data_IF_133167371704
#
_entry.id   IF_133167371704
#
_cell.length_a   1.000
_cell.length_b   1.000
_cell.length_c   1.000
_cell.angle_alpha   90.00
_cell.angle_beta   90.00
_cell.angle_gamma   90.00
#
_symmetry.space_group_name_H-M   'P 1'
#
loop_
_entity.id
_entity.type
_entity.pdbx_description
1 polymer ?
#
# COMPACT_ATOMS: atom_id res chain seq x y z
N UNK A 1 7.05 6.72 23.26
CA UNK A 1 7.10 7.71 21.80
C UNK A 1 6.04 8.65 23.06
N UNK A 2 6.73 9.57 23.31
CA UNK A 2 5.97 10.61 23.86
C UNK A 2 4.49 11.26 22.73
N UNK A 3 3.73 11.36 22.92
CA UNK A 3 2.32 12.27 22.62
C UNK A 3 2.60 13.52 22.73
N UNK A 4 2.80 14.06 21.15
CA UNK A 4 2.86 15.42 20.93
C UNK A 4 2.17 16.65 22.18
N UNK A 5 2.53 17.60 22.64
CA UNK A 5 2.07 18.49 23.56
C UNK A 5 0.61 18.97 23.12
N UNK A 6 -0.28 18.68 24.02
CA UNK A 6 -2.25 19.41 23.24
C UNK A 6 -2.60 18.09 22.57
N UNK A 7 -1.69 16.95 22.83
CA UNK A 7 -2.48 15.47 22.18
C UNK A 7 -2.45 14.05 23.22
N UNK A 8 -2.22 14.51 24.47
CA UNK A 8 -2.02 14.05 25.87
C UNK A 8 -3.79 12.98 26.01
N UNK A 9 -3.82 11.70 26.14
CA UNK A 9 -4.41 10.81 26.75
C UNK A 9 -4.63 10.91 28.07
N UNK A 10 -5.05 11.57 29.06
CA UNK A 10 -5.11 10.95 30.68
C UNK A 10 -5.51 9.34 30.65
N UNK A 11 -4.40 9.20 31.73
CA UNK A 11 -4.07 7.58 32.18
C UNK A 11 -3.36 6.66 31.04
N UNK A 12 -3.63 6.73 29.38
CA UNK A 12 -2.48 6.15 28.30
C UNK A 12 -1.68 6.89 27.74
N UNK A 13 -0.84 7.95 28.75
CA UNK A 13 -0.04 8.67 27.92
C UNK A 13 1.45 7.27 27.16
N UNK A 14 1.32 6.20 27.43
CA UNK A 14 1.71 5.79 26.76
C UNK A 14 1.79 5.21 25.53
N UNK A 15 0.50 5.22 24.91
CA UNK A 15 0.05 4.82 23.70
C UNK A 15 0.02 5.95 22.47
N UNK A 16 -0.23 5.46 21.54
CA UNK A 16 -0.07 6.54 20.04
C UNK A 16 -1.11 5.67 19.33
N UNK A 17 -1.42 6.90 18.49
CA UNK A 17 -2.80 6.74 17.12
C UNK A 17 -3.33 5.45 17.38
N UNK A 18 -4.70 5.41 17.31
CA UNK A 18 -5.78 4.66 17.22
C UNK A 18 -6.35 4.62 15.36
N UNK A 19 -5.38 3.68 14.63
CA UNK A 19 -5.95 2.92 13.49
C UNK A 19 -7.01 2.71 13.61
N UNK A 20 -8.12 2.86 12.52
CA UNK A 20 -9.67 2.74 12.49
C UNK A 20 -9.83 1.61 11.41
N UNK A 21 -9.30 1.10 10.14
CA UNK A 21 -9.28 0.60 9.61
C UNK A 21 -8.10 0.03 8.50
N UNK A 22 -8.08 -1.07 7.98
CA UNK A 22 -7.19 -1.73 6.86
C UNK A 22 -7.57 -2.22 6.12
N UNK A 23 -7.34 -2.19 4.52
CA UNK A 23 -8.23 -2.95 3.80
C UNK A 23 -8.87 -4.28 3.56
N UNK A 24 -8.41 -5.00 4.83
CA UNK A 24 -8.72 -5.86 5.28
C UNK A 24 -9.06 -6.03 6.50
N UNK A 25 -9.25 -5.10 7.37
CA UNK A 25 -9.95 -5.22 8.79
C UNK A 25 -8.48 -5.58 9.38
N UNK A 26 -7.36 -6.15 9.33
CA UNK A 26 -6.04 -6.37 9.75
C UNK A 26 -5.61 -5.16 10.22
N UNK A 27 -5.77 -4.93 11.82
CA UNK A 27 -4.70 -4.07 12.08
C UNK A 27 -3.60 -4.84 12.51
N UNK A 28 -2.37 -3.53 11.86
CA UNK A 28 -1.11 -4.45 11.94
C UNK A 28 -0.41 -3.84 12.97
N UNK A 29 -0.08 -4.88 13.66
CA UNK A 29 0.54 -4.41 15.45
C UNK A 29 2.01 -3.49 14.74
N UNK A 30 2.47 -2.55 15.30
CA UNK A 30 3.61 -2.10 15.05
C UNK A 30 5.12 -2.93 14.89
N UNK A 31 6.17 -2.61 14.29
CA UNK A 31 7.12 -3.37 14.31
C UNK A 31 7.71 -3.06 15.95
N UNK A 32 7.47 -2.67 16.62
CA UNK A 32 8.06 -2.33 18.01
C UNK A 32 7.43 -3.14 19.02
N UNK A 33 6.01 -3.56 18.25
CA UNK A 33 5.29 -4.60 19.39
C UNK A 33 5.74 -5.99 18.49
N UNK A 34 6.08 -5.93 17.53
CA UNK A 34 6.39 -7.65 17.11
C UNK A 34 7.80 -7.85 17.68
N UNK A 35 8.86 -6.66 17.29
CA UNK A 35 10.13 -7.01 18.30
C UNK A 35 10.12 -7.43 19.69
N UNK A 36 9.25 -6.88 20.68
CA UNK A 36 8.58 -6.55 22.08
C UNK A 36 8.50 -8.12 22.07
N UNK A 37 7.75 -9.10 21.24
CA UNK A 37 7.11 -9.97 21.40
C UNK A 37 8.40 -11.27 20.37
N UNK A 38 9.37 -11.23 19.83
CA UNK A 38 10.12 -11.54 19.73
C UNK A 38 10.94 -11.69 20.66
N UNK A 39 11.21 -10.98 21.33
CA UNK A 39 11.80 -10.73 22.20
C UNK A 39 11.67 -11.52 23.61
N UNK A 40 10.59 -11.40 23.43
CA UNK A 40 9.68 -11.96 24.86
C UNK A 40 9.87 -13.71 24.70
N UNK A 41 9.57 -14.16 23.46
CA UNK A 41 9.69 -15.51 22.96
C UNK A 41 10.83 -16.20 23.35
N UNK A 42 12.16 -15.60 22.46
CA UNK A 42 13.42 -15.88 22.88
C UNK A 42 13.80 -16.10 24.27
N UNK A 43 13.30 -15.22 25.00
CA UNK A 43 13.64 -14.92 26.91
C UNK A 43 12.67 -16.16 27.29
N UNK A 44 11.50 -16.25 26.27
CA UNK A 44 10.80 -17.76 27.07
C UNK A 44 11.48 -18.77 26.24
N UNK A 45 13.02 -19.15 25.89
CA UNK A 45 13.28 -20.20 25.26
C UNK A 45 12.05 -20.94 24.10
N UNK A 46 11.88 -20.11 23.05
CA UNK A 46 11.41 -20.45 21.81
C UNK A 46 12.61 -20.01 20.85
N UNK A 47 12.33 -20.79 19.87
CA UNK A 47 12.86 -20.21 18.89
C UNK A 47 12.29 -20.67 17.28
N UNK A 48 12.16 -19.08 16.58
CA UNK A 48 11.64 -18.84 15.79
C UNK A 48 11.56 -19.53 14.44
N UNK A 49 11.01 -19.91 13.71
CA UNK A 49 11.71 -21.09 12.05
C UNK A 49 11.93 -20.36 11.05
N UNK A 50 12.86 -20.87 10.17
CA UNK A 50 13.12 -20.65 9.34
C UNK A 50 12.65 -20.77 7.87
N UNK A 51 11.39 -21.44 8.24
CA UNK A 51 10.55 -21.12 6.87
C UNK A 51 8.89 -20.22 7.03
N UNK A 52 8.60 -20.01 8.23
CA UNK A 52 7.86 -19.13 8.55
C UNK A 52 7.92 -18.23 9.99
N UNK A 53 8.78 -17.03 9.69
CA UNK A 53 8.56 -16.06 10.69
C UNK A 53 7.46 -15.86 11.81
N UNK A 54 6.44 -16.14 11.04
CA UNK A 54 5.19 -16.04 12.63
C UNK A 54 5.07 -17.07 13.41
N UNK A 55 6.16 -18.35 13.32
CA UNK A 55 5.97 -19.81 13.81
C UNK A 55 7.25 -19.94 14.83
N UNK A 56 6.78 -19.94 15.97
CA UNK A 56 8.01 -19.80 17.56
C UNK A 56 7.50 -21.47 17.57
N UNK A 57 8.64 -22.00 18.02
CA UNK A 57 9.01 -23.39 18.58
C UNK A 57 9.71 -23.95 19.59
N UNK A 58 8.91 -24.46 20.79
CA UNK A 58 9.72 -24.34 22.35
C UNK A 58 9.75 -25.81 22.28
N UNK A 59 11.14 -26.80 22.27
CA UNK A 59 11.25 -28.09 22.73
C UNK A 59 11.73 -27.95 24.19
N UNK A 60 10.81 -29.22 24.87
CA UNK A 60 11.18 -29.58 26.37
C UNK A 60 12.04 -30.39 26.28
N UNK A 61 13.14 -30.97 27.50
CA UNK A 61 13.55 -32.15 28.04
C UNK A 61 12.93 -33.35 28.19
N UNK A 62 11.08 -33.48 28.27
CA UNK A 62 10.04 -34.27 28.51
C UNK A 62 9.85 -34.90 27.11
N UNK A 63 10.68 -34.30 25.41
CA UNK A 63 10.32 -34.26 24.16
C UNK A 63 8.53 -34.13 24.55
N UNK A 64 8.28 -33.18 24.90
CA UNK A 64 7.05 -32.21 24.70
C UNK A 64 7.79 -31.01 23.82
N UNK A 65 6.67 -30.78 23.72
CA UNK A 65 6.79 -29.12 22.54
C UNK A 65 5.45 -28.06 22.63
N UNK A 66 5.78 -27.10 22.73
CA UNK A 66 4.80 -26.01 22.29
C UNK A 66 5.10 -24.97 20.72
N UNK A 67 4.55 -24.80 20.29
CA UNK A 67 4.19 -24.60 18.94
C UNK A 67 3.15 -22.97 18.98
N UNK A 68 4.14 -21.67 18.82
CA UNK A 68 2.88 -20.82 18.80
C UNK A 68 2.81 -20.41 17.48
N UNK A 69 1.92 -20.06 16.68
CA UNK A 69 1.82 -19.25 15.50
C UNK A 69 0.66 -17.92 15.75
N UNK A 70 1.38 -16.73 15.08
CA UNK A 70 1.11 -15.80 15.33
C UNK A 70 0.51 -15.10 14.05
N UNK A 71 -0.04 -14.77 13.82
CA UNK A 71 -0.76 -14.54 12.92
C UNK A 71 -1.51 -13.13 13.14
N UNK A 72 -0.73 -12.04 12.28
CA UNK A 72 -1.74 -10.38 13.07
C UNK A 72 -2.17 -9.73 14.46
N UNK A 73 -3.20 -10.30 14.48
CA UNK A 73 -3.83 -10.30 16.13
C UNK A 73 -4.09 -11.45 16.54
N UNK A 74 -4.27 -12.48 15.69
CA UNK A 74 -4.61 -13.95 16.41
C UNK A 74 -3.36 -14.57 16.62
N UNK A 75 -3.67 -15.38 18.05
CA UNK A 75 -2.18 -16.52 18.57
C UNK A 75 -3.05 -17.87 18.53
N UNK A 76 -2.04 -18.62 17.82
CA UNK A 76 -2.69 -19.94 18.10
C UNK A 76 -1.24 -20.57 18.81
N UNK A 77 -1.78 -21.44 19.47
CA UNK A 77 -1.04 -22.29 20.78
C UNK A 77 -0.98 -23.65 20.57
N UNK A 78 -0.40 -24.66 20.01
CA UNK A 78 -0.53 -25.84 19.91
C UNK A 78 0.14 -26.70 20.83
N UNK A 79 -0.02 -27.75 21.39
CA UNK A 79 0.88 -28.36 22.40
C UNK A 79 0.11 -29.78 23.08
N UNK A 80 0.92 -30.76 23.61
CA UNK A 80 0.17 -31.54 24.05
C UNK A 80 -0.32 -31.74 25.45
N UNK A 81 0.65 -30.78 25.96
CA UNK A 81 0.85 -29.95 27.87
C UNK A 81 -0.01 -29.32 27.72
N UNK A 82 -1.46 -29.39 28.68
CA UNK A 82 -2.75 -28.50 28.69
C UNK A 82 -1.66 -27.18 29.90
N UNK A 83 -0.38 -28.10 31.03
CA UNK A 83 -0.10 -27.37 31.99
C UNK A 83 0.95 -26.16 31.14
N UNK A 84 1.62 -26.99 30.00
CA UNK A 84 2.33 -26.13 29.30
C UNK A 84 1.73 -24.44 28.74
N UNK A 85 0.77 -24.77 28.23
CA UNK A 85 -0.07 -24.46 27.17
C UNK A 85 -0.63 -22.89 28.15
N UNK A 86 -1.49 -23.48 29.56
CA UNK A 86 -1.81 -22.34 30.46
C UNK A 86 -0.67 -21.72 31.22
N UNK A 87 0.79 -21.96 31.31
CA UNK A 87 1.65 -21.11 31.68
C UNK A 87 2.39 -20.29 30.74
N UNK A 88 2.37 -20.70 29.23
CA UNK A 88 2.93 -19.63 28.22
C UNK A 88 0.99 -18.84 28.48
N UNK A 89 0.10 -19.03 28.67
CA UNK A 89 -0.98 -17.96 28.68
C UNK A 89 -0.57 -16.86 29.16
N UNK A 90 -0.37 -17.52 30.86
CA UNK A 90 -0.34 -16.70 31.69
C UNK A 90 0.79 -15.73 31.69
N UNK A 91 2.19 -15.96 30.47
CA UNK A 91 3.36 -15.19 30.77
C UNK A 91 3.42 -14.19 29.65
N UNK A 92 2.01 -14.36 28.79
CA UNK A 92 1.99 -13.97 27.41
C UNK A 92 0.54 -12.82 28.17
N UNK A 93 -0.33 -13.10 28.57
CA UNK A 93 -1.29 -12.06 29.45
C UNK A 93 -0.12 -11.22 30.10
N UNK A 94 0.52 -11.00 31.26
CA UNK A 94 1.15 -10.33 31.98
C UNK A 94 1.56 -8.99 30.75
N UNK A 95 2.33 -9.43 29.65
CA UNK A 95 3.14 -8.93 28.82
C UNK A 95 2.27 -8.06 27.72
N UNK A 96 1.67 -8.87 26.98
CA UNK A 96 0.69 -8.09 26.35
C UNK A 96 -1.01 -8.33 26.31
N UNK A 97 -1.71 -6.77 25.58
CA UNK A 97 -3.63 -7.13 26.05
C UNK A 97 -3.94 -8.08 25.34
N UNK A 98 -4.45 -9.44 25.73
CA UNK A 98 -4.74 -10.44 25.23
C UNK A 98 -6.27 -10.66 25.98
N UNK A 99 -7.04 -11.52 24.69
CA UNK A 99 -8.07 -12.52 25.40
C UNK A 99 -7.61 -13.61 25.14
N UNK A 100 -8.26 -14.31 25.81
CA UNK A 100 -8.26 -16.27 25.45
C UNK A 100 -9.57 -16.28 24.67
N UNK A 101 -9.50 -16.86 23.87
CA UNK A 101 -10.83 -17.55 22.90
C UNK A 101 -11.50 -18.81 23.26
N UNK A 102 -10.56 -19.91 24.25
CA UNK A 102 -10.53 -20.56 24.42
C UNK A 102 -10.06 -21.98 23.33
N UNK A 103 -10.63 -22.87 22.93
CA UNK A 103 -10.14 -23.99 22.19
C UNK A 103 -10.61 -23.47 20.79
N UNK A 104 -9.24 -23.56 19.93
CA UNK A 104 -9.62 -22.94 18.68
C UNK A 104 -10.61 -23.45 18.04
N UNK A 105 -11.96 -22.84 17.53
CA UNK A 105 -12.82 -23.28 16.74
C UNK A 105 -12.95 -22.57 15.09
N UNK A 106 -12.28 -21.97 14.95
CA UNK A 106 -12.17 -21.42 13.92
C UNK A 106 -10.85 -20.55 13.68
N UNK A 107 -10.20 -20.80 12.37
CA UNK A 107 -8.84 -19.89 12.20
C UNK A 107 -8.62 -19.44 10.67
N UNK A 108 -8.49 -18.07 10.18
CA UNK A 108 -8.42 -17.83 8.81
C UNK A 108 -9.60 -17.97 8.35
N UNK A 109 -11.07 -18.07 8.55
CA UNK A 109 -12.10 -18.02 8.11
C UNK A 109 -12.82 -19.83 7.68
N UNK A 110 -11.85 -20.79 8.59
CA UNK A 110 -11.38 -22.26 8.40
C UNK A 110 -12.29 -22.69 9.68
N UNK A 111 -13.22 -23.37 9.51
CA UNK A 111 -13.97 -23.98 10.61
C UNK A 111 -12.78 -25.27 11.43
N UNK A 112 -11.94 -25.49 12.53
CA UNK A 112 -11.19 -26.32 13.22
C UNK A 112 -12.56 -27.80 13.12
N UNK A 113 -12.40 -28.90 13.39
CA UNK A 113 -13.32 -30.00 13.80
C UNK A 113 -12.58 -30.86 14.21
N UNK A 114 -12.60 -31.08 15.51
CA UNK A 114 -11.51 -31.82 15.90
C UNK A 114 -12.48 -33.36 16.12
N UNK A 115 -12.25 -34.67 15.69
CA UNK A 115 -12.57 -36.19 15.78
C UNK A 115 -12.10 -36.37 16.65
N UNK A 116 -12.38 -36.49 17.96
CA UNK A 116 -11.41 -37.14 19.16
C UNK A 116 -11.84 -38.97 19.15
N UNK A 117 -12.49 -39.52 18.46
CA UNK A 117 -12.47 -40.60 18.37
C UNK A 117 -11.71 -40.86 17.14
N UNK A 118 -11.44 -40.39 15.88
CA UNK A 118 -10.38 -41.32 15.17
C UNK A 118 -9.16 -40.46 15.15
N UNK A 119 -8.88 -39.23 16.23
CA UNK A 119 -7.90 -38.58 16.15
C UNK A 119 -7.47 -37.47 15.02
N UNK A 120 -8.67 -37.35 14.53
CA UNK A 120 -8.52 -36.09 13.41
C UNK A 120 -8.86 -34.88 13.86
N UNK A 121 -8.07 -33.99 12.66
CA UNK A 121 -8.03 -32.75 12.37
C UNK A 121 -8.54 -32.13 11.09
N UNK A 122 -9.51 -31.50 11.36
CA UNK A 122 -10.60 -31.46 9.78
C UNK A 122 -10.65 -29.79 10.03
N UNK A 123 -10.19 -29.04 9.05
CA UNK A 123 -10.34 -28.25 8.49
C UNK A 123 -11.49 -28.19 7.73
N UNK A 124 -12.28 -26.78 7.66
CA UNK A 124 -13.69 -27.06 6.73
C UNK A 124 -13.99 -25.32 6.85
N UNK A 125 -14.08 -25.01 5.64
CA UNK A 125 -14.61 -23.42 4.52
C UNK A 125 -15.70 -23.77 4.16
N UNK A 126 -16.76 -25.00 4.49
CA UNK A 126 -17.70 -25.20 4.10
C UNK A 126 -19.06 -23.95 4.59
N UNK A 127 -18.83 -23.30 5.39
CA UNK A 127 -19.81 -21.97 6.17
C UNK A 127 -19.62 -21.03 5.07
N UNK A 128 -18.39 -20.78 4.59
CA UNK A 128 -17.34 -19.99 4.01
C UNK A 128 -18.39 -19.58 2.23
N UNK A 129 -18.05 -21.22 1.75
CA UNK A 129 -18.95 -21.46 0.63
C UNK A 129 -20.02 -21.39 0.72
N UNK A 130 -21.21 -21.73 1.46
CA UNK A 130 -22.53 -21.25 1.82
C UNK A 130 -22.60 -19.71 1.79
N UNK A 131 -21.95 -19.38 2.24
CA UNK A 131 -22.14 -17.67 2.17
C UNK A 131 -21.63 -16.93 0.93
N UNK A 132 -20.78 -17.72 0.22
CA UNK A 132 -20.61 -17.46 -1.21
C UNK A 132 -21.88 -17.78 -2.22
N UNK A 133 -22.24 -19.16 -2.30
CA UNK A 133 -23.67 -19.79 -3.02
C UNK A 133 -24.59 -18.88 -2.24
N UNK A 134 -25.04 -18.54 -1.39
CA UNK A 134 -25.90 -17.53 -1.08
C UNK A 134 -25.87 -16.11 -1.58
N UNK A 135 -24.71 -15.80 -1.77
CA UNK A 135 -24.58 -14.38 -2.07
C UNK A 135 -25.21 -14.52 -3.34
N UNK A 136 -24.71 -15.09 -4.26
CA UNK A 136 -25.40 -15.42 -5.29
C UNK A 136 -26.74 -16.47 -6.22
N UNK A 137 -27.27 -16.24 -5.15
CA UNK A 137 -28.49 -17.26 -5.31
C UNK A 137 -27.99 -18.96 -5.88
N UNK A 138 -27.14 -19.11 -5.88
CA UNK A 138 -26.49 -20.41 -5.81
C UNK A 138 -26.59 -21.76 -4.79
N UNK A 139 -27.64 -21.03 -3.58
CA UNK A 139 -27.68 -21.91 -2.56
C UNK A 139 -28.47 -23.20 -2.31
N UNK A 140 -29.11 -23.41 -3.57
CA UNK A 140 -30.35 -24.57 -4.36
C UNK A 140 -29.69 -25.31 -5.36
N UNK A 141 -28.53 -25.08 -5.64
CA UNK A 141 -27.79 -25.98 -7.16
C UNK A 141 -27.63 -27.18 -6.98
N UNK A 142 -27.73 -28.09 -7.97
CA UNK A 142 -27.81 -29.51 -7.71
C UNK A 142 -26.08 -29.64 -7.77
N UNK A 143 -25.80 -30.37 -6.80
CA UNK A 143 -23.78 -31.03 -7.09
C UNK A 143 -23.87 -31.47 -8.05
N UNK A 144 -23.28 -31.23 -9.18
CA UNK A 144 -22.89 -32.04 -10.28
C UNK A 144 -21.37 -32.37 -10.36
N UNK A 145 -20.56 -33.49 -10.47
CA UNK A 145 -19.04 -33.47 -10.35
C UNK A 145 -18.76 -32.92 -11.45
N UNK A 146 -18.46 -31.92 -11.84
CA UNK A 146 -17.30 -31.48 -12.84
C UNK A 146 -15.65 -32.21 -13.02
N UNK A 147 -15.85 -32.77 -14.05
CA UNK A 147 -14.46 -33.30 -14.69
C UNK A 147 -14.45 -32.82 -16.28
N UNK A 148 -14.81 -31.26 -16.08
CA UNK A 148 -13.66 -30.54 -17.27
C UNK A 148 -12.22 -30.83 -17.67
N UNK A 149 -11.81 -32.26 -18.29
CA UNK A 149 -10.42 -32.58 -18.63
C UNK A 149 -10.25 -31.57 -20.33
N UNK A 150 -9.07 -30.91 -19.91
CA UNK A 150 -8.27 -29.58 -20.79
C UNK A 150 -8.91 -29.79 -22.11
N UNK A 151 -9.53 -30.68 -22.56
CA UNK A 151 -9.93 -30.63 -24.09
C UNK A 151 -11.36 -30.14 -24.86
N UNK A 152 -11.79 -29.87 -23.30
CA UNK A 152 -13.32 -29.32 -23.57
C UNK A 152 -13.12 -27.48 -23.72
N UNK A 153 -13.59 -26.97 -24.66
CA UNK A 153 -13.23 -25.57 -25.09
C UNK A 153 -14.91 -25.27 -25.19
N UNK A 154 -15.45 -24.04 -23.98
CA UNK A 154 -16.22 -23.65 -24.09
C UNK A 154 -16.77 -22.71 -25.70
N UNK A 155 -17.93 -22.94 -25.85
CA UNK A 155 -18.66 -22.20 -27.55
C UNK A 155 -19.24 -20.95 -27.20
N UNK A 156 -19.41 -20.05 -28.06
CA UNK A 156 -20.81 -19.58 -28.08
C UNK A 156 -22.40 -20.26 -28.41
N UNK A 157 -22.21 -21.55 -28.97
CA UNK A 157 -23.30 -22.51 -28.34
C UNK A 157 -23.93 -22.71 -27.10
N UNK A 158 -23.27 -22.43 -26.31
CA UNK A 158 -23.47 -22.59 -24.94
C UNK A 158 -23.74 -21.19 -24.26
N UNK A 159 -24.19 -20.54 -25.11
CA UNK A 159 -24.34 -19.02 -24.32
C UNK A 159 -25.64 -18.84 -24.65
N UNK A 160 -26.66 -18.11 -23.52
CA UNK A 160 -27.84 -18.27 -23.20
C UNK A 160 -28.34 -17.31 -25.06
N UNK A 161 -29.57 -18.31 -25.09
CA UNK A 161 -30.51 -18.20 -26.48
C UNK A 161 -31.71 -16.82 -26.41
N UNK A 162 -32.58 -17.51 -25.35
CA UNK A 162 -33.71 -16.50 -25.03
C UNK A 162 -33.19 -15.31 -24.10
N UNK A 163 -34.05 -14.35 -24.39
CA UNK A 163 -34.04 -13.01 -23.28
C UNK A 163 -34.38 -13.62 -21.98
N UNK A 164 -35.19 -14.53 -21.68
CA UNK A 164 -35.28 -14.75 -20.18
C UNK A 164 -34.25 -15.49 -19.88
N UNK A 165 -33.28 -16.74 -20.55
CA UNK A 165 -32.29 -16.83 -20.35
C UNK A 165 -31.06 -15.71 -19.89
N UNK A 166 -30.90 -14.70 -21.21
CA UNK A 166 -30.37 -13.61 -20.36
C UNK A 166 -30.63 -12.74 -19.60
N UNK A 167 -31.74 -12.72 -19.45
CA UNK A 167 -32.40 -12.09 -18.08
C UNK A 167 -32.09 -12.71 -16.35
N UNK A 168 -31.98 -13.57 -16.81
CA UNK A 168 -31.86 -14.68 -15.50
C UNK A 168 -30.05 -14.55 -15.22
N UNK A 169 -29.50 -15.26 -16.23
CA UNK A 169 -28.29 -15.04 -16.42
C UNK A 169 -27.65 -13.51 -16.04
N UNK A 170 -28.22 -12.74 -16.42
CA UNK A 170 -27.59 -11.33 -15.58
C UNK A 170 -27.99 -10.98 -14.38
N UNK A 171 -28.56 -11.81 -13.89
CA UNK A 171 -28.86 -11.79 -12.45
C UNK A 171 -27.39 -12.44 -11.43
N UNK A 172 -27.45 -13.60 -12.02
CA UNK A 172 -26.08 -14.53 -11.67
C UNK A 172 -24.78 -14.34 -11.98
N UNK A 173 -23.59 -13.17 -11.96
CA UNK A 173 -22.46 -12.85 -12.38
C UNK A 173 -21.68 -14.12 -12.30
N UNK A 174 -21.97 -15.34 -13.06
CA UNK A 174 -20.82 -16.53 -12.97
C UNK A 174 -19.85 -16.42 -12.87
N UNK A 175 -18.98 -15.31 -13.24
CA UNK A 175 -17.48 -15.07 -13.48
C UNK A 175 -17.18 -14.55 -12.23
N UNK A 176 -17.75 -13.97 -11.24
CA UNK A 176 -17.72 -13.06 -9.54
C UNK A 176 -18.01 -14.67 -9.02
N UNK A 177 -19.02 -15.75 -8.95
CA UNK A 177 -18.78 -17.07 -8.19
C UNK A 177 -17.73 -17.77 -8.68
N UNK A 178 -17.26 -18.26 -9.65
CA UNK A 178 -16.38 -18.49 -9.98
C UNK A 178 -14.96 -17.81 -9.85
N UNK A 179 -14.64 -16.88 -9.87
CA UNK A 179 -13.47 -15.94 -9.08
C UNK A 179 -13.30 -16.25 -7.49
N UNK A 180 -14.57 -16.20 -6.73
CA UNK A 180 -14.17 -16.07 -5.45
C UNK A 180 -14.69 -17.30 -4.95
N UNK A 181 -15.10 -18.41 -5.82
CA UNK A 181 -14.54 -20.02 -5.74
C UNK A 181 -13.14 -20.46 -5.51
N UNK A 182 -12.70 -19.68 -6.87
CA UNK A 182 -10.78 -19.93 -7.35
C UNK A 182 -10.35 -19.44 -6.13
N UNK A 183 -10.71 -18.41 -5.51
CA UNK A 183 -9.96 -17.85 -3.74
C UNK A 183 -9.95 -19.22 -2.86
N UNK A 184 -10.62 -19.76 -2.58
CA UNK A 184 -10.66 -20.97 -2.17
C UNK A 184 -9.81 -22.11 -2.22
N UNK A 185 -9.26 -22.10 -3.72
CA UNK A 185 -8.20 -23.59 -4.09
C UNK A 185 -7.03 -22.68 -3.88
N UNK A 186 -6.84 -21.63 -4.12
CA UNK A 186 -5.71 -20.57 -4.59
C UNK A 186 -4.57 -20.50 -3.56
N UNK A 187 -5.03 -20.90 -2.18
CA UNK A 187 -3.95 -20.76 -0.76
C UNK A 187 -2.69 -21.83 -0.88
N UNK A 188 -2.03 -21.81 -2.65
CA UNK A 188 -1.12 -23.18 -2.08
C UNK A 188 0.19 -21.44 -3.35
N UNK A 189 1.31 -21.34 -2.29
CA UNK A 189 1.84 -20.42 -3.17
C UNK A 189 2.99 -21.08 -4.15
N UNK A 190 2.81 -20.72 -5.67
CA UNK A 190 3.80 -20.98 -6.40
C UNK A 190 4.07 -19.47 -7.34
N UNK A 191 5.77 -19.48 -7.68
CA UNK A 191 6.84 -18.49 -7.68
C UNK A 191 6.43 -18.23 -8.90
N UNK A 192 7.01 -16.45 -8.66
CA UNK A 192 8.28 -15.47 -10.06
C UNK A 192 6.72 -14.56 -10.31
N UNK A 193 6.52 -13.63 -10.13
CA UNK A 193 7.23 -12.84 -11.38
C UNK A 193 7.14 -11.17 -10.99
N UNK A 194 8.79 -11.02 -11.10
CA UNK A 194 8.87 -9.74 -11.06
C UNK A 194 8.38 -8.59 -12.61
N UNK A 195 7.95 -7.98 -12.58
CA UNK A 195 7.28 -7.57 -14.02
C UNK A 195 6.35 -6.32 -13.65
N UNK A 196 6.71 -5.20 -13.01
CA UNK A 196 5.51 -3.81 -12.57
C UNK A 196 5.64 -3.44 -14.24
N UNK A 197 5.28 -4.58 -15.08
CA UNK A 197 4.56 -3.28 -15.92
C UNK A 197 3.94 -2.75 -15.91
N UNK A 198 3.84 -0.85 -15.49
CA UNK A 198 2.93 0.28 -15.61
C UNK A 198 1.79 0.34 -15.90
N UNK A 199 1.02 -0.77 -15.81
CA UNK A 199 -0.13 -0.82 -16.72
C UNK A 199 -1.11 0.18 -16.46
N UNK A 200 -0.94 0.96 -17.61
CA UNK A 200 -1.85 2.49 -17.48
C UNK A 200 -2.70 2.44 -17.59
N UNK A 201 -3.85 2.28 -16.57
CA UNK A 201 -5.17 2.39 -15.96
C UNK A 201 -5.17 3.78 -16.12
N UNK A 202 -5.08 4.86 -16.98
CA UNK A 202 -5.31 6.34 -16.69
C UNK A 202 -6.45 6.41 -16.33
N UNK A 203 -6.76 7.34 -14.82
CA UNK A 203 -7.76 7.90 -14.49
C UNK A 203 -8.04 9.02 -15.20
N UNK A 204 -8.58 8.87 -16.09
CA UNK A 204 -9.39 9.73 -16.81
C UNK A 204 -10.44 9.28 -16.31
N UNK A 205 -11.56 10.11 -15.39
CA UNK A 205 -13.20 10.56 -14.91
C UNK A 205 -13.23 8.70 -14.82
N UNK A 206 -13.26 7.71 -14.01
CA UNK A 206 -13.63 6.89 -13.49
C UNK A 206 -15.92 7.44 -13.37
N UNK A 207 -16.28 8.52 -13.64
CA UNK A 207 -18.03 8.59 -13.97
C UNK A 207 -18.03 8.74 -15.33
N UNK A 208 -17.12 8.78 -16.22
CA UNK A 208 -17.39 9.02 -18.03
C UNK A 208 -17.40 7.31 -18.35
N UNK A 209 -18.62 7.09 -18.57
CA UNK A 209 -18.98 5.70 -19.28
C UNK A 209 -18.18 5.82 -20.93
N UNK A 210 -17.48 4.71 -21.44
CA UNK A 210 -16.98 4.81 -22.33
C UNK A 210 -15.36 5.30 -23.10
N UNK A 211 -14.87 5.72 -21.96
CA UNK A 211 -13.06 6.56 -22.20
C UNK A 211 -12.50 5.26 -21.57
N UNK A 212 -11.84 4.84 -22.25
CA UNK A 212 -10.84 3.57 -21.52
C UNK A 212 -9.64 3.47 -22.64
N UNK A 213 -8.67 4.31 -22.74
CA UNK A 213 -7.31 4.21 -23.43
C UNK A 213 -5.77 3.03 -22.93
N UNK A 214 -5.37 2.62 -23.33
CA UNK A 214 -4.05 2.02 -23.01
C UNK A 214 -3.59 2.12 -24.18
N UNK A 215 -2.12 2.99 -23.75
CA UNK A 215 -1.06 2.65 -24.65
C UNK A 215 0.24 2.88 -24.13
N UNK A 216 1.84 2.47 -24.72
CA UNK A 216 2.52 2.32 -24.62
C UNK A 216 3.26 4.28 -24.46
N UNK A 217 3.88 4.40 -23.30
CA UNK A 217 4.28 6.41 -23.35
C UNK A 217 6.11 6.23 -23.73
N UNK A 218 6.32 4.83 -23.74
CA UNK A 218 7.85 4.76 -24.22
C UNK A 218 7.67 4.39 -25.90
N UNK A 219 9.14 4.49 -26.04
CA UNK A 219 9.86 4.13 -27.73
C UNK A 219 10.70 2.99 -27.44
N UNK A 220 11.03 2.66 -26.35
CA UNK A 220 11.97 1.25 -26.59
C UNK A 220 11.38 0.04 -26.04
N UNK A 221 11.13 -1.20 -26.21
CA UNK A 221 10.84 -2.32 -25.76
C UNK A 221 11.01 -2.31 -24.51
N UNK A 222 12.34 -2.14 -24.06
CA UNK A 222 12.67 -2.72 -22.36
C UNK A 222 12.62 -1.29 -21.40
N UNK A 223 12.16 0.00 -22.57
CA UNK A 223 11.73 1.38 -21.48
C UNK A 223 10.50 1.46 -20.74
N UNK A 224 10.33 1.92 -19.30
CA UNK A 224 9.81 2.19 -18.27
C UNK A 224 8.97 3.45 -18.36
N UNK A 225 7.91 3.40 -17.81
CA UNK A 225 7.61 4.80 -16.99
C UNK A 225 7.45 4.77 -15.65
N UNK A 226 8.76 5.73 -15.62
CA UNK A 226 8.69 5.72 -14.00
C UNK A 226 7.56 6.50 -13.14
N UNK A 227 6.82 7.66 -13.31
CA UNK A 227 6.38 8.30 -13.04
C UNK A 227 5.49 9.10 -13.52
N UNK A 228 3.94 9.00 -13.16
CA UNK A 228 3.07 10.13 -14.30
C UNK A 228 2.71 10.64 -12.78
N UNK A 229 2.23 12.34 -13.62
CA UNK A 229 2.12 13.46 -13.43
C UNK A 229 0.73 13.83 -13.89
N UNK A 230 -0.76 14.21 -13.42
CA UNK A 230 -1.85 14.71 -13.74
C UNK A 230 -1.92 16.15 -12.79
N UNK A 231 -2.33 16.89 -13.82
CA UNK A 231 -2.37 18.13 -13.47
C UNK A 231 -3.03 19.05 -14.62
N UNK A 232 -4.14 19.87 -13.97
CA UNK A 232 -4.87 20.95 -15.11
C UNK A 232 -4.07 22.09 -15.46
N UNK A 233 -4.11 22.37 -16.89
CA UNK A 233 -3.94 22.69 -18.02
C UNK A 233 -4.58 24.28 -17.18
N UNK A 234 -4.07 25.61 -17.97
CA UNK A 234 -4.10 26.81 -17.31
C UNK A 234 -5.98 27.11 -18.23
N UNK A 235 -6.03 26.33 -19.51
CA UNK A 235 -7.30 26.58 -19.86
C UNK A 235 -8.12 25.61 -19.16
N UNK A 236 -8.00 24.83 -18.25
CA UNK A 236 -8.67 23.85 -17.19
C UNK A 236 -8.80 22.58 -17.98
N UNK A 237 -7.95 22.28 -18.89
CA UNK A 237 -7.79 20.90 -19.60
C UNK A 237 -7.03 20.05 -18.90
N UNK A 238 -7.05 18.77 -18.67
CA UNK A 238 -6.39 17.35 -17.83
C UNK A 238 -5.65 17.21 -18.58
N UNK A 239 -4.23 17.64 -18.28
CA UNK A 239 -3.18 17.01 -18.92
C UNK A 239 -1.95 15.79 -18.04
N UNK A 240 -1.64 14.93 -18.82
CA UNK A 240 -0.99 14.12 -18.45
C UNK A 240 1.15 13.89 -18.41
N UNK A 241 1.78 13.90 -17.46
CA UNK A 241 2.98 14.15 -17.79
C UNK A 241 3.45 12.60 -17.57
N UNK A 242 4.34 11.65 -18.23
CA UNK A 242 5.03 10.61 -18.10
C UNK A 242 6.31 10.70 -18.17
N UNK A 243 7.38 10.58 -17.25
CA UNK A 243 8.79 10.19 -16.72
C UNK A 243 9.32 9.18 -17.11
N UNK A 244 10.19 9.03 -18.32
CA UNK A 244 10.38 7.94 -18.90
C UNK A 244 11.98 7.41 -18.69
N UNK A 245 12.42 6.03 -18.39
CA UNK A 245 14.00 6.07 -18.35
C UNK A 245 14.24 6.23 -19.50
N UNK A 246 13.90 5.97 -20.85
CA UNK A 246 14.43 6.46 -22.37
C UNK A 246 15.01 7.93 -22.65
N UNK A 247 15.15 8.51 -21.15
CA UNK A 247 15.43 9.61 -21.32
C UNK A 247 14.42 10.86 -21.82
N UNK A 248 13.03 10.27 -21.86
CA UNK A 248 12.02 10.94 -22.51
C UNK A 248 11.23 12.09 -21.53
N UNK A 249 10.68 12.45 -21.60
CA UNK A 249 9.14 13.31 -20.84
C UNK A 249 8.26 13.43 -21.89
N UNK A 250 7.13 12.71 -21.67
CA UNK A 250 5.97 13.36 -22.75
C UNK A 250 4.94 13.62 -21.68
N UNK A 251 4.46 14.74 -22.59
CA UNK A 251 3.08 15.37 -22.25
C UNK A 251 1.60 14.80 -22.68
N UNK A 252 0.44 14.35 -22.11
CA UNK A 252 -0.58 13.91 -23.32
C UNK A 252 -1.61 14.90 -22.51
N UNK A 253 -2.52 14.86 -23.71
CA UNK A 253 -3.71 15.52 -23.56
C UNK A 253 -4.85 14.51 -22.77
N UNK A 254 -5.58 14.15 -21.76
CA UNK A 254 -5.86 13.05 -21.17
C UNK A 254 -7.40 12.68 -21.76
N UNK A 255 -8.07 13.72 -22.33
CA UNK A 255 -9.73 13.70 -23.23
C UNK A 255 -9.44 12.64 -24.30
N UNK A 256 -8.12 12.81 -25.17
CA UNK A 256 -7.87 11.63 -26.28
C UNK A 256 -6.71 11.26 -26.61
N UNK A 257 -6.38 11.48 -25.55
CA UNK A 257 -4.58 10.49 -25.16
C UNK A 257 -4.26 11.56 -26.38
N UNK A 258 -3.65 12.52 -27.00
CA UNK A 258 -3.24 12.89 -28.04
C UNK A 258 -1.46 13.07 -27.26
N UNK A 259 -0.53 13.00 -27.69
CA UNK A 259 0.83 13.44 -27.49
C UNK A 259 0.90 15.26 -27.58
N UNK A 260 0.99 16.40 -26.82
CA UNK A 260 1.06 17.86 -26.63
C UNK A 260 2.47 17.94 -26.83
N UNK A 261 3.75 17.06 -26.43
CA UNK A 261 4.83 17.49 -26.08
C UNK A 261 5.87 15.90 -25.60
N UNK A 262 6.97 16.49 -26.38
CA UNK A 262 7.96 15.74 -25.97
C UNK A 262 9.53 16.27 -25.77
N UNK A 263 10.31 16.18 -24.45
CA UNK A 263 10.92 16.60 -24.22
C UNK A 263 12.14 15.24 -23.83
N UNK A 264 13.42 15.79 -24.59
CA UNK A 264 14.61 14.59 -24.43
C UNK A 264 15.70 15.41 -23.26
N UNK A 265 16.06 14.27 -22.62
CA UNK A 265 16.77 14.77 -21.46
C UNK A 265 17.99 13.67 -21.54
N UNK A 266 19.30 13.86 -21.09
CA UNK A 266 20.78 13.58 -21.04
C UNK A 266 20.51 12.07 -20.19
N UNK A 267 19.88 12.06 -19.31
CA UNK A 267 19.74 10.64 -18.40
C UNK A 267 18.11 10.24 -18.43
N UNK A 268 18.33 9.14 -18.14
CA UNK A 268 17.05 8.33 -17.56
C UNK A 268 16.09 9.74 -16.56
N UNK A 269 15.29 9.57 -16.79
CA UNK A 269 13.83 10.49 -15.88
C UNK A 269 13.18 9.46 -14.76
N UNK A 270 13.49 9.90 -13.60
CA UNK A 270 12.68 9.10 -12.59
C UNK A 270 11.42 9.81 -12.27
N UNK A 271 11.09 10.89 -12.06
CA UNK A 271 9.80 11.66 -11.53
C UNK A 271 9.89 12.99 -12.10
N UNK A 272 8.91 13.88 -12.39
CA UNK A 272 8.74 15.57 -13.07
C UNK A 272 8.18 15.53 -12.10
N UNK A 273 7.88 17.00 -11.57
CA UNK A 273 6.85 17.57 -10.68
C UNK A 273 6.66 19.08 -11.66
N UNK A 274 5.32 19.98 -11.74
CA UNK A 274 5.20 21.03 -12.38
C UNK A 274 4.71 22.10 -11.20
N UNK A 275 5.14 23.00 -11.17
CA UNK A 275 4.97 24.67 -10.66
C UNK A 275 3.25 24.86 -10.62
N UNK A 276 3.12 25.02 -9.62
CA UNK A 276 1.24 25.60 -10.04
C UNK A 276 1.14 26.67 -10.81
N UNK A 277 1.89 27.52 -11.38
CA UNK A 277 1.78 28.47 -12.45
C UNK A 277 2.20 27.93 -13.43
N UNK A 278 2.49 26.61 -14.08
CA UNK A 278 3.13 25.72 -14.71
C UNK A 278 4.12 26.66 -15.82
N UNK A 279 4.85 27.51 -15.31
CA UNK A 279 6.10 27.99 -16.06
C UNK A 279 7.17 27.22 -15.92
N UNK A 280 7.76 26.13 -14.46
CA UNK A 280 8.86 26.10 -14.19
C UNK A 280 8.23 24.24 -14.17
N UNK A 281 9.47 23.61 -14.03
CA UNK A 281 9.34 21.66 -14.24
C UNK A 281 10.29 21.44 -13.19
N UNK A 282 10.61 20.54 -12.48
CA UNK A 282 11.25 20.30 -11.68
C UNK A 282 11.51 18.57 -12.29
N UNK A 283 12.76 18.38 -13.28
CA UNK A 283 12.89 17.35 -13.88
C UNK A 283 13.97 16.34 -12.80
N UNK A 284 13.91 15.63 -12.39
CA UNK A 284 14.87 14.22 -11.61
C UNK A 284 14.93 12.97 -12.05
N UNK A 285 16.46 12.21 -11.90
CA UNK A 285 16.49 10.96 -12.71
C UNK A 285 17.83 10.21 -12.27
N UNK A 286 18.40 9.75 -13.14
CA UNK A 286 19.72 8.93 -13.30
C UNK A 286 21.06 10.10 -13.63
N UNK A 287 20.90 11.01 -12.27
CA UNK A 287 21.85 11.86 -12.25
C UNK A 287 21.83 12.66 -10.76
N UNK A 288 23.38 12.77 -10.36
CA UNK A 288 23.52 13.53 -9.46
C UNK A 288 22.19 14.94 -8.86
N UNK A 289 22.90 15.96 -9.53
CA UNK A 289 21.66 17.04 -10.11
C UNK A 289 20.34 16.56 -10.77
N UNK A 290 19.53 17.58 -9.73
CA UNK A 290 18.22 17.81 -11.05
C UNK A 290 18.31 19.42 -11.74
N UNK A 291 17.36 18.93 -12.75
CA UNK A 291 17.15 20.28 -13.38
C UNK A 291 15.85 21.24 -13.04
N UNK A 292 16.00 22.21 -12.93
CA UNK A 292 14.52 23.22 -13.40
C UNK A 292 14.54 24.01 -14.66
N UNK A 293 13.58 23.23 -15.42
CA UNK A 293 12.96 23.98 -16.86
C UNK A 293 11.85 24.28 -17.31
N UNK A 294 11.86 25.03 -18.15
CA UNK A 294 11.09 25.36 -19.48
C UNK A 294 9.93 24.31 -19.67
N UNK A 295 8.73 23.84 -18.98
CA UNK A 295 7.99 22.62 -19.41
C UNK A 295 7.49 22.95 -21.23
N UNK A 296 7.50 24.01 -21.67
CA UNK A 296 7.01 23.90 -23.01
C UNK A 296 8.14 23.72 -23.90
N UNK A 297 9.38 23.74 -23.81
CA UNK A 297 10.45 24.05 -24.67
C UNK A 297 11.97 23.10 -24.17
N UNK A 298 11.94 22.48 -22.82
CA UNK A 298 12.77 21.90 -22.12
C UNK A 298 14.44 22.41 -21.98
N UNK A 299 13.92 23.67 -21.81
CA UNK A 299 15.25 24.50 -21.76
C UNK A 299 15.59 25.06 -19.91
N UNK A 300 16.62 24.19 -19.78
CA UNK A 300 17.06 24.71 -18.45
C UNK A 300 17.27 25.93 -18.15
N UNK A 301 16.68 26.55 -16.68
CA UNK A 301 16.76 27.57 -16.76
C UNK A 301 17.36 27.46 -15.28
N UNK A 302 17.23 26.52 -14.68
CA UNK A 302 18.41 26.32 -13.44
C UNK A 302 19.08 24.35 -12.88
N UNK A 303 20.22 24.35 -12.13
CA UNK A 303 20.62 22.98 -12.10
C UNK A 303 20.64 22.89 -10.51
N UNK A 304 20.03 21.87 -10.09
CA UNK A 304 19.46 21.57 -8.76
C UNK A 304 21.02 20.80 -7.78
N UNK A 305 21.79 21.16 -7.42
CA UNK A 305 23.03 20.92 -7.32
C UNK A 305 23.13 20.80 -5.61
N UNK A 306 24.08 19.51 -5.61
CA UNK A 306 23.97 18.98 -4.49
C UNK A 306 24.12 17.94 -3.39
N UNK A 307 23.11 16.89 -3.98
CA UNK A 307 22.49 15.41 -3.63
C UNK A 307 23.73 14.58 -4.44
N UNK A 308 23.60 13.70 -3.99
CA UNK A 308 24.70 12.51 -3.71
C UNK A 308 24.58 11.43 -4.64
N UNK A 309 23.58 11.57 -5.15
CA UNK A 309 23.19 9.91 -5.78
C UNK A 309 21.55 10.05 -6.53
N UNK A 310 20.93 9.41 -7.28
CA UNK A 310 19.73 9.55 -7.89
C UNK A 310 18.85 10.00 -7.54
N UNK A 311 18.09 10.97 -8.08
CA UNK A 311 16.69 11.30 -7.50
C UNK A 311 15.68 10.51 -7.86
N UNK A 312 14.58 10.21 -7.07
CA UNK A 312 13.26 9.51 -7.14
C UNK A 312 11.99 10.45 -7.26
N UNK A 313 12.21 10.99 -6.94
CA UNK A 313 10.57 11.93 -6.33
C UNK A 313 10.73 13.26 -6.36
N UNK A 314 10.34 14.47 -6.74
CA UNK A 314 9.86 15.92 -6.94
C UNK A 314 8.14 16.34 -6.37
N UNK A 315 8.14 17.23 -5.83
CA UNK A 315 7.09 17.72 -5.56
C UNK A 315 7.04 19.40 -5.31
N UNK A 316 5.76 20.25 -5.92
CA UNK A 316 5.94 21.52 -5.29
C UNK A 316 5.05 22.19 -3.96
N UNK A 317 5.88 22.88 -3.61
CA UNK A 317 4.16 23.08 -2.65
C UNK A 317 3.76 24.46 -3.11
N UNK A 318 2.16 24.76 -2.88
CA UNK A 318 1.09 25.39 -3.34
C UNK A 318 1.10 27.12 -3.66
N UNK A 319 2.27 27.48 -3.25
CA UNK A 319 2.97 28.75 -3.04
C UNK A 319 3.52 28.98 -4.41
N UNK A 320 4.28 27.85 -4.85
CA UNK A 320 4.69 28.24 -6.50
C UNK A 320 6.14 28.53 -6.27
N UNK A 321 6.89 28.51 -4.99
CA UNK A 321 8.04 29.04 -4.85
C UNK A 321 8.98 28.13 -4.23
N UNK A 322 8.10 27.06 -3.41
CA UNK A 322 8.96 25.98 -2.69
C UNK A 322 8.75 24.70 -3.36
N UNK A 323 9.66 24.01 -3.43
CA UNK A 323 9.32 22.57 -3.97
C UNK A 323 10.62 21.59 -3.64
N UNK A 324 10.37 20.33 -3.57
CA UNK A 324 11.32 19.57 -2.77
C UNK A 324 11.83 18.13 -3.70
N UNK A 325 12.80 17.91 -3.51
CA UNK A 325 13.47 16.88 -4.04
C UNK A 325 13.89 15.43 -3.09
N UNK A 326 14.04 14.44 -3.80
CA UNK A 326 13.78 13.04 -2.72
C UNK A 326 15.26 11.84 -3.43
N UNK A 327 15.73 11.54 -2.53
CA UNK A 327 17.54 11.57 -3.50
C UNK A 327 17.35 9.86 -2.72
N UNK A 328 18.19 8.88 -3.63
CA UNK A 328 18.62 7.71 -3.13
C UNK A 328 19.82 7.91 -1.82
N UNK A 329 20.22 8.91 -1.60
CA UNK A 329 21.34 9.86 -0.50
C UNK A 329 20.64 9.59 0.64
N UNK A 330 19.43 9.00 0.91
CA UNK A 330 18.53 8.94 1.96
C UNK A 330 18.33 10.72 2.71
N UNK A 331 18.23 11.61 1.61
CA UNK A 331 18.06 12.99 2.01
C UNK A 331 16.95 13.89 1.07
N UNK A 332 16.09 14.21 2.02
CA UNK A 332 15.08 15.25 0.81
C UNK A 332 15.49 16.79 1.28
N UNK A 333 15.17 17.61 -0.19
CA UNK A 333 16.19 18.46 0.44
C UNK A 333 14.83 19.40 -0.84
N UNK A 334 14.29 20.67 0.56
CA UNK A 334 13.43 21.54 0.15
C UNK A 334 14.31 22.69 -0.52
N UNK A 335 13.79 23.31 -1.29
CA UNK A 335 14.53 24.62 -2.34
C UNK A 335 13.54 25.59 -1.93
N UNK A 336 14.16 26.77 -2.82
CA UNK A 336 13.33 27.95 -2.61
C UNK A 336 14.00 28.39 -4.20
N UNK A 337 12.76 28.24 -5.37
CA UNK A 337 12.95 28.33 -6.71
C UNK A 337 13.52 30.17 -7.40
N UNK A 338 13.47 30.76 -6.02
CA UNK A 338 14.38 32.05 -5.99
C UNK A 338 16.04 32.24 -5.96
N UNK A 339 15.80 31.30 -4.85
CA UNK A 339 17.45 31.02 -4.11
C UNK A 339 17.80 29.56 -4.51
N UNK A 340 18.59 29.16 -5.38
CA UNK A 340 18.59 27.83 -5.94
C UNK A 340 20.39 27.46 -5.39
N UNK A 341 20.77 28.51 -4.47
CA UNK A 341 22.32 28.28 -5.04
C UNK A 341 22.70 27.52 -3.36
N UNK A 342 21.67 26.80 -2.66
CA UNK A 342 21.58 25.93 -1.69
C UNK A 342 19.97 25.91 -0.95
N UNK A 343 19.78 24.44 -0.89
CA UNK A 343 18.60 23.85 -0.18
C UNK A 343 17.90 24.73 1.29
N UNK A 344 17.09 24.89 1.49
CA UNK A 344 16.38 26.21 2.44
C UNK A 344 16.27 24.93 3.68
N UNK A 345 15.76 23.51 3.50
CA UNK A 345 16.25 22.55 4.40
C UNK A 345 16.89 20.69 3.55
N UNK A 346 17.54 20.16 4.46
CA UNK A 346 17.95 19.24 4.17
C UNK A 346 17.59 17.96 5.26
N UNK A 347 16.34 17.23 4.78
CA UNK A 347 15.57 16.29 6.18
C UNK A 347 16.38 15.06 5.83
N UNK A 348 16.54 13.92 6.37
CA UNK A 348 17.07 12.43 6.21
C UNK A 348 16.01 11.74 6.88
N UNK A 349 16.17 10.74 5.66
CA UNK A 349 15.56 9.63 6.01
C UNK A 349 15.77 8.59 6.91
N UNK A 350 15.28 7.78 7.58
CA UNK A 350 15.49 6.80 8.17
C UNK A 350 16.12 5.43 7.69
N UNK A 351 15.90 4.83 6.48
CA UNK A 351 16.48 3.80 6.25
C UNK A 351 17.00 3.75 4.77
N UNK A 352 15.98 4.65 4.01
CA UNK A 352 16.77 4.55 2.27
C UNK A 352 16.07 5.28 1.53
N UNK A 353 16.18 5.58 0.12
CA UNK A 353 15.75 6.53 -0.70
C UNK A 353 14.25 7.04 -0.35
N UNK A 354 14.48 8.11 -1.16
CA UNK A 354 12.94 8.70 -1.14
C UNK A 354 12.36 8.01 -2.28
N UNK A 355 10.72 7.68 -2.34
CA UNK A 355 9.94 7.05 -3.48
C UNK A 355 8.92 8.17 -3.94
N UNK A 356 8.41 9.21 -2.77
CA UNK A 356 7.67 10.13 -3.34
C UNK A 356 7.49 10.86 -2.33
N UNK A 357 7.10 12.00 -2.74
CA UNK A 357 6.62 13.55 -1.95
C UNK A 357 5.67 13.96 -2.75
N UNK A 358 5.06 14.30 -1.65
CA UNK A 358 3.68 15.33 -1.67
C UNK A 358 3.71 16.68 -1.12
N UNK A 359 2.85 17.68 -1.21
CA UNK A 359 2.56 18.71 -0.37
C UNK A 359 0.93 18.60 -0.57
N UNK A 360 0.59 18.80 0.86
CA UNK A 360 -0.72 19.34 1.05
C UNK A 360 -1.62 20.39 0.39
N UNK A 361 -2.49 20.37 0.01
CA UNK A 361 -2.86 21.51 -1.02
C UNK A 361 -3.12 22.92 -0.27
N UNK A 362 -3.19 22.92 1.29
CA UNK A 362 -3.02 23.80 2.06
C UNK A 362 -1.65 24.18 2.24
N UNK A 363 -0.73 23.95 1.79
CA UNK A 363 0.53 23.97 1.87
C UNK A 363 0.79 23.73 3.51
N UNK A 364 0.30 23.17 4.30
CA UNK A 364 0.68 22.93 5.77
C UNK A 364 1.85 21.92 5.92
N UNK A 365 1.73 20.58 5.22
CA UNK A 365 2.24 19.30 5.37
C UNK A 365 3.06 19.36 3.87
N UNK A 366 4.39 19.05 3.95
CA UNK A 366 4.68 18.02 3.17
C UNK A 366 5.37 16.32 3.77
N UNK A 367 4.34 15.46 3.00
CA UNK A 367 4.43 13.92 3.34
C UNK A 367 5.52 13.17 2.28
N UNK A 368 6.13 12.08 2.53
CA UNK A 368 7.39 11.93 2.36
C UNK A 368 7.17 10.56 2.36
N UNK A 369 7.67 9.41 1.48
CA UNK A 369 7.11 7.89 1.94
C UNK A 369 8.84 7.37 0.90
N UNK A 370 9.57 6.63 2.36
CA UNK A 370 10.58 5.94 1.76
C UNK A 370 10.71 5.05 1.15
N UNK A 371 11.18 3.72 0.52
CA UNK A 371 10.92 2.57 0.27
C UNK A 371 10.11 1.55 0.92
N UNK A 372 10.42 1.61 2.04
CA UNK A 372 9.99 0.68 3.08
C UNK A 372 9.38 1.56 4.68
N UNK A 373 8.91 0.83 5.16
CA UNK A 373 8.06 1.08 6.50
C UNK A 373 7.86 2.71 6.88
N UNK A 374 8.56 3.82 6.12
CA UNK A 374 8.01 5.05 6.78
C UNK A 374 7.35 6.07 5.98
N UNK A 375 6.84 6.41 6.44
CA UNK A 375 6.13 8.13 5.75
C UNK A 375 6.22 8.71 6.91
N UNK A 376 6.89 9.80 6.40
CA UNK A 376 7.34 11.56 7.34
C UNK A 376 5.97 12.38 6.72
N UNK A 377 5.77 13.00 7.81
CA UNK A 377 4.77 14.27 7.88
C UNK A 377 5.27 15.40 8.81
N UNK A 378 6.03 16.31 7.46
CA UNK A 378 6.81 17.29 7.96
C UNK A 378 5.85 18.25 8.11
N UNK A 379 5.58 19.46 9.12
CA UNK A 379 5.16 20.75 9.16
C UNK A 379 6.14 21.85 8.42
N UNK A 380 5.43 22.69 7.20
CA UNK A 380 6.20 23.31 6.64
C UNK A 380 6.53 24.85 7.45
N UNK A 381 5.03 25.20 8.13
CA UNK A 381 5.00 26.36 9.19
C UNK A 381 6.30 26.55 10.22
N UNK A 382 6.41 24.68 10.77
CA UNK A 382 7.55 25.15 11.25
C UNK A 382 8.98 24.79 11.00
N UNK A 383 9.20 24.94 9.30
CA UNK A 383 10.28 25.05 8.73
C UNK A 383 10.90 23.72 8.79
N UNK A 384 10.10 22.89 8.53
CA UNK A 384 10.09 21.01 8.53
C UNK A 384 10.77 20.59 10.08
N UNK A 385 10.87 21.37 10.90
CA UNK A 385 11.70 20.80 12.31
C UNK A 385 10.68 19.88 12.83
N UNK A 386 9.27 19.93 12.71
CA UNK A 386 8.77 19.13 13.82
C UNK A 386 8.05 18.09 12.49
N UNK A 387 7.99 16.90 13.13
CA UNK A 387 7.66 15.20 11.89
C UNK A 387 7.05 14.53 12.66
N UNK A 388 5.84 14.08 11.92
CA UNK A 388 5.56 13.23 12.53
C UNK A 388 5.72 11.66 11.76
N UNK A 389 5.60 10.38 12.27
CA UNK A 389 6.18 9.33 11.53
C UNK A 389 5.35 8.68 11.75
N UNK A 390 4.99 7.48 10.40
CA UNK A 390 4.13 6.55 10.48
C UNK A 390 5.19 5.43 10.61
N UNK A 391 5.36 4.42 11.34
CA UNK A 391 6.15 3.02 11.06
C UNK A 391 4.80 2.33 10.89
N UNK A 392 5.22 1.33 10.33
CA UNK A 392 4.61 -0.08 9.86
C UNK A 392 5.93 -0.94 9.28
N UNK A 393 5.38 -2.21 8.69
CA UNK A 393 6.71 -3.28 7.84
C UNK A 393 5.36 -3.45 6.35
N UNK A 394 6.48 -3.35 5.95
CA UNK A 394 6.07 -3.64 4.27
C UNK A 394 6.63 -2.20 2.98
N UNK A 395 6.93 -2.67 1.68
CA UNK A 395 7.81 -1.77 0.80
C UNK A 395 6.88 -0.92 0.60
N UNK A 396 6.89 0.32 -0.13
CA UNK A 396 5.76 1.13 -0.15
C UNK A 396 6.15 1.54 -1.85
N UNK A 397 4.77 1.16 -2.25
CA UNK A 397 4.52 1.23 -3.65
C UNK A 397 4.52 2.21 -4.12
N UNK A 398 3.57 3.21 -3.09
CA UNK A 398 3.79 5.05 -3.41
C UNK A 398 2.54 5.32 -2.45
N UNK A 399 2.17 6.31 -2.20
CA UNK A 399 1.01 7.12 -1.68
C UNK A 399 0.44 8.10 -2.10
N UNK A 400 -0.92 8.51 -2.00
CA UNK A 400 -1.37 9.63 -2.43
C UNK A 400 -1.96 10.56 -1.42
N UNK A 401 -2.64 12.00 -1.15
CA UNK A 401 -3.84 12.66 -0.73
C UNK A 401 -5.01 12.47 -1.61
N UNK A 402 -5.81 12.39 -1.05
CA UNK A 402 -7.28 13.12 -1.52
C UNK A 402 -7.18 14.54 -1.82
N UNK A 403 -8.10 14.73 -3.28
CA UNK A 403 -8.02 15.92 -3.25
C UNK A 403 -8.77 17.06 -2.59
N UNK A 404 -9.19 16.93 -1.17
CA UNK A 404 -9.13 17.60 -0.16
C UNK A 404 -8.50 17.58 1.01
N UNK A 405 -7.35 16.68 1.12
CA UNK A 405 -6.16 16.41 1.83
C UNK A 405 -6.97 15.72 3.12
N UNK A 406 -8.07 14.92 3.20
CA UNK A 406 -9.04 14.62 4.30
C UNK A 406 -8.49 13.14 4.87
N UNK A 407 -7.54 13.04 3.44
CA UNK A 407 -7.29 11.16 3.55
C UNK A 407 -5.94 11.09 3.07
N UNK A 408 -4.84 10.18 3.33
CA UNK A 408 -3.82 9.97 2.72
C UNK A 408 -4.14 8.48 2.97
N UNK A 409 -4.02 7.41 1.33
CA UNK A 409 -3.52 6.35 0.75
C UNK A 409 -2.08 6.13 0.74
N UNK A 410 -1.83 5.02 1.52
CA UNK A 410 -0.37 4.07 1.27
C UNK A 410 -0.62 3.07 0.71
N UNK A 411 -0.08 2.47 -0.38
CA UNK A 411 -0.04 1.22 -1.11
C UNK A 411 1.01 0.56 -0.48
N UNK A 412 0.94 -0.83 -0.04
CA UNK A 412 2.18 -1.66 0.53
C UNK A 412 1.86 -2.57 -0.14
N UNK A 413 3.37 -3.20 -1.01
CA UNK A 413 3.30 -4.21 -2.13
C UNK A 413 3.93 -4.87 -1.05
N UNK A 414 3.83 -6.36 -1.52
CA UNK A 414 3.85 -7.38 -1.16
C UNK A 414 3.39 -8.21 -1.54
N UNK A 415 4.64 -9.39 -2.10
CA UNK A 415 3.96 -10.85 -2.99
C UNK A 415 2.89 -11.25 -2.54
N UNK A 416 2.39 -11.38 -1.71
CA UNK A 416 1.58 -12.56 -0.62
C UNK A 416 0.49 -11.56 -0.80
N UNK A 417 0.41 -10.36 0.01
CA UNK A 417 -0.24 -9.02 0.78
C UNK A 417 -0.31 -8.40 0.49
N UNK A 418 -0.42 -7.64 -0.40
CA UNK A 418 -0.40 -6.13 -0.92
C UNK A 418 -1.77 -5.81 -0.13
N UNK A 419 -1.36 -4.43 -0.26
CA UNK A 419 -2.50 -3.78 1.05
C UNK A 419 -2.60 -2.04 0.44
N UNK A 420 -3.92 -1.37 1.13
CA UNK A 420 -4.11 -0.14 1.13
C UNK A 420 -4.11 0.53 2.17
N UNK A 421 -2.67 1.03 2.66
CA UNK A 421 -3.31 2.08 4.04
C UNK A 421 -4.44 2.98 4.43
N UNK A 422 -5.67 3.25 4.79
CA UNK A 422 -5.92 4.74 4.58
C UNK A 422 -5.55 5.21 6.23
N UNK A 423 -5.18 6.17 6.06
CA UNK A 423 -5.14 7.86 6.91
C UNK A 423 -6.28 8.53 7.07
N UNK A 424 -6.70 9.43 7.87
CA UNK A 424 -7.73 10.14 7.98
C UNK A 424 -7.25 11.21 8.68
N UNK A 425 -7.13 12.87 8.05
CA UNK A 425 -7.32 13.46 8.64
C UNK A 425 -8.12 14.19 9.75
N UNK A 426 -7.21 14.00 10.97
CA UNK A 426 -8.39 14.23 12.17
C UNK A 426 -8.00 15.63 12.54
N UNK A 427 -8.94 15.96 12.68
CA UNK A 427 -9.33 17.62 12.43
C UNK A 427 -9.63 17.92 14.22
N UNK A 428 -9.08 19.08 15.03
CA UNK A 428 -9.66 19.01 16.13
C UNK A 428 -10.33 20.40 15.88
N UNK A 429 -11.67 20.22 15.85
CA UNK A 429 -12.52 21.33 16.17
C UNK A 429 -13.01 21.20 17.31
N UNK A 430 -12.74 22.45 18.45
CA UNK A 430 -13.10 22.45 19.71
C UNK A 430 -14.81 23.35 19.47
N UNK A 431 -14.93 23.48 18.33
CA UNK A 431 -16.59 24.13 18.20
C UNK A 431 -17.49 23.54 17.33
N UNK A 432 -17.60 22.44 16.69
CA UNK A 432 -18.08 21.63 15.95
C UNK A 432 -18.49 20.35 16.40
N UNK A 433 -18.15 20.10 17.59
CA UNK A 433 -18.54 19.07 18.32
C UNK A 433 -20.17 19.04 19.41
N UNK A 434 -20.28 20.60 19.68
CA UNK A 434 -21.09 21.18 20.57
C UNK A 434 -22.83 21.14 18.91
N UNK A 435 -23.72 20.42 18.33
CA UNK A 435 -24.88 20.64 18.69
C UNK A 435 -25.27 19.20 17.53
N UNK A 436 -26.39 18.83 17.87
CA UNK A 436 -26.83 17.47 18.30
C UNK A 436 -26.66 16.25 18.04
#
# INVERSE_FOLDING_TARGET
MEQPEVYEELSNEHLVCRLKKSLYDLKQAPRQWYKKFESFMTEHSFKKTTGDHCVFIRRYEDETFLILFLYVDDMLIIGHDKTKIASLKNALSKSFAMKDLGPTKQILGMKVIRDHSKKLIWLSQEKYIEKILKRFNMDNSKLVSISLTGHFKLSNAQCPTSDEEKTEMSRVPYSFVVGSLIEVDTKIPERNYQKMSVLVWAVCRLDKKGVSFCTRTTHDDNATTNAIEIYDSLSGATHLIASNNDCGVREYDTERFQPLNHLQFPWPVNHTSISPDRKLMTVVGDHLDGLLVDPQNGKTVATLVGHRDYSFASAWHPDGHTFATGNQDKTFRVWDARHLSSPIAILKGNIGATRSIRFSSDGQFMVVAEPADFVHVYSTKADYKKRQEIDFFGEISGFSLSPDDECMYIGIWDRTYASLLQYNRRHQYEYLESYF
#
